data_IF_974393435863
#
_entry.id   IF_974393435863
#
_cell.length_a   1.000
_cell.length_b   1.000
_cell.length_c   1.000
_cell.angle_alpha   90.00
_cell.angle_beta   90.00
_cell.angle_gamma   90.00
#
_symmetry.space_group_name_H-M   'P 1'
#
loop_
_entity.id
_entity.type
_entity.pdbx_description
1 polymer ?
#
# COMPACT_ATOMS: atom_id res chain seq x y z
N UNK A 1 -9.97 -14.68 -16.74
CA UNK A 1 -8.37 -14.31 -16.42
C UNK A 1 -7.84 -14.63 -15.07
N UNK A 2 -6.76 -14.99 -15.09
CA UNK A 2 -6.42 -15.72 -14.31
C UNK A 2 -5.26 -15.30 -13.55
N UNK A 3 -5.83 -14.63 -12.33
CA UNK A 3 -4.59 -14.01 -11.46
C UNK A 3 -3.55 -15.00 -10.46
N UNK A 4 -2.71 -14.61 -10.24
CA UNK A 4 -1.90 -15.24 -9.33
C UNK A 4 -0.99 -14.23 -8.77
N UNK A 5 -0.85 -14.86 -7.34
CA UNK A 5 0.11 -14.19 -6.05
C UNK A 5 0.81 -14.91 -5.32
N UNK A 6 2.33 -14.20 -5.62
CA UNK A 6 3.71 -15.15 -5.10
C UNK A 6 3.56 -14.40 -3.55
N UNK A 7 3.60 -15.06 -2.41
CA UNK A 7 3.88 -14.57 -1.19
C UNK A 7 2.73 -14.45 -0.37
N UNK A 8 2.54 -15.01 0.57
CA UNK A 8 1.34 -14.92 1.83
C UNK A 8 1.82 -14.02 2.92
N UNK A 9 2.48 -13.09 2.57
CA UNK A 9 2.67 -11.54 3.65
C UNK A 9 1.11 -11.09 3.92
N UNK A 10 1.27 -10.15 4.73
CA UNK A 10 0.13 -9.22 5.14
C UNK A 10 -0.18 -8.83 3.58
N UNK A 11 0.65 -8.38 2.63
CA UNK A 11 0.06 -7.63 1.80
C UNK A 11 -0.80 -8.72 1.14
N UNK A 12 -0.18 -10.06 0.48
CA UNK A 12 -0.20 -11.24 -0.63
C UNK A 12 -1.97 -11.84 -0.29
N UNK A 13 -1.81 -12.08 1.34
CA UNK A 13 -2.92 -12.47 1.81
C UNK A 13 -4.57 -11.48 2.16
N UNK A 14 -4.10 -10.22 2.04
CA UNK A 14 -4.97 -8.91 1.92
C UNK A 14 -5.26 -9.21 0.21
N UNK A 15 -4.85 -9.49 -0.13
CA UNK A 15 -5.18 -9.23 -1.95
C UNK A 15 -5.62 -10.22 -2.33
N UNK A 16 -5.26 -11.48 -1.70
CA UNK A 16 -6.28 -13.00 -1.82
C UNK A 16 -7.27 -12.68 -1.39
N UNK A 17 -7.45 -12.47 0.00
CA UNK A 17 -8.91 -12.49 0.40
C UNK A 17 -9.91 -11.45 -0.36
N UNK A 18 -9.32 -10.48 -0.83
CA UNK A 18 -9.97 -9.15 -1.18
C UNK A 18 -10.50 -9.88 -2.45
N UNK A 19 -9.69 -10.67 -3.26
CA UNK A 19 -10.21 -10.65 -4.59
C UNK A 19 -10.94 -12.39 -5.14
N UNK A 20 -10.73 -12.64 -3.91
CA UNK A 20 -11.94 -13.51 -3.41
C UNK A 20 -13.53 -13.05 -3.15
N UNK A 21 -13.50 -12.25 -2.37
CA UNK A 21 -14.28 -12.20 -1.98
C UNK A 21 -15.09 -11.01 -2.68
N UNK A 22 -14.59 -10.38 -3.93
CA UNK A 22 -14.93 -9.53 -4.51
C UNK A 22 -16.11 -10.34 -5.45
N UNK A 23 -16.44 -11.17 -5.43
CA UNK A 23 -17.17 -12.09 -6.67
C UNK A 23 -16.81 -12.00 -7.98
N UNK A 24 -15.93 -11.76 -8.45
CA UNK A 24 -15.78 -11.46 -9.93
C UNK A 24 -15.27 -12.20 -10.45
N UNK A 25 -14.16 -12.98 -9.52
CA UNK A 25 -12.90 -13.92 -9.93
C UNK A 25 -13.28 -14.69 -9.42
N UNK A 26 -13.37 -16.24 -10.07
CA UNK A 26 -13.71 -17.68 -9.93
C UNK A 26 -12.38 -18.42 -8.51
N UNK A 27 -12.53 -18.78 -7.87
CA UNK A 27 -11.93 -19.83 -7.54
C UNK A 27 -10.92 -20.52 -8.28
N UNK A 28 -10.87 -21.22 -9.52
CA UNK A 28 -10.11 -21.68 -10.25
C UNK A 28 -9.61 -20.88 -11.19
N UNK A 29 -9.82 -19.25 -11.26
CA UNK A 29 -8.66 -18.51 -11.55
C UNK A 29 -7.78 -17.54 -10.96
N UNK A 30 -7.93 -17.80 -9.37
CA UNK A 30 -7.41 -17.40 -8.15
C UNK A 30 -6.07 -18.27 -7.70
N UNK A 31 -4.87 -18.05 -7.85
CA UNK A 31 -3.82 -18.96 -7.70
C UNK A 31 -3.19 -18.36 -6.82
N UNK A 32 -2.28 -19.44 -5.67
CA UNK A 32 -1.62 -18.69 -4.61
C UNK A 32 -0.17 -19.52 -4.58
N UNK A 33 0.86 -18.97 -4.25
CA UNK A 33 2.32 -19.80 -4.06
C UNK A 33 2.63 -18.77 -3.18
N UNK A 34 3.38 -19.36 -2.18
CA UNK A 34 4.25 -19.27 -1.00
C UNK A 34 5.71 -20.21 -0.97
N UNK A 35 6.82 -19.46 -0.60
CA UNK A 35 8.13 -20.32 -0.52
C UNK A 35 7.66 -21.74 0.91
N UNK A 36 6.92 -21.27 1.88
CA UNK A 36 6.29 -21.90 3.10
C UNK A 36 4.99 -22.34 2.61
N UNK A 37 4.58 -24.03 2.18
CA UNK A 37 3.21 -24.32 1.25
C UNK A 37 2.28 -23.95 3.03
N UNK A 38 3.06 -25.04 3.95
CA UNK A 38 2.16 -24.87 5.18
C UNK A 38 0.95 -23.58 5.36
N UNK A 39 1.82 -22.23 5.34
CA UNK A 39 1.41 -21.46 5.41
C UNK A 39 0.29 -20.63 4.60
N UNK A 40 0.14 -21.27 3.13
CA UNK A 40 -0.79 -20.99 2.22
C UNK A 40 -2.34 -22.56 2.05
N UNK A 41 -1.88 -23.46 2.87
CA UNK A 41 -3.23 -24.27 3.16
C UNK A 41 -4.35 -23.77 3.41
N UNK A 42 -4.22 -22.77 4.00
CA UNK A 42 -5.69 -21.94 4.98
C UNK A 42 -6.09 -21.28 3.37
N UNK A 43 -6.02 -21.24 2.08
CA UNK A 43 -6.39 -20.26 1.46
C UNK A 43 -6.76 -21.86 0.20
N UNK A 44 -6.53 -22.95 0.10
CA UNK A 44 -7.54 -24.02 -0.55
C UNK A 44 -8.32 -24.28 -0.42
N UNK A 45 -9.76 -23.30 0.44
CA UNK A 45 -10.83 -23.35 -0.16
C UNK A 45 -11.17 -21.95 -0.83
N UNK A 46 -9.94 -21.22 -1.40
CA UNK A 46 -10.68 -20.16 -1.98
C UNK A 46 -9.60 -19.47 -3.18
N UNK A 47 -8.56 -20.40 -3.52
CA UNK A 47 -7.75 -20.47 -4.47
C UNK A 47 -6.74 -21.78 -4.70
N UNK A 48 -6.58 -22.19 -5.92
CA UNK A 48 -5.55 -22.92 -6.77
C UNK A 48 -3.92 -22.68 -5.42
N UNK A 49 -3.57 -23.53 -4.96
CA UNK A 49 -1.83 -23.91 -4.38
C UNK A 49 -1.49 -24.13 -5.20
N UNK A 50 -0.38 -23.93 -5.59
CA UNK A 50 0.72 -24.36 -6.69
C UNK A 50 2.07 -23.87 -6.34
N UNK A 51 2.97 -24.03 -6.87
CA UNK A 51 4.13 -23.77 -7.19
C UNK A 51 4.36 -22.19 -7.76
N UNK A 52 5.57 -21.43 -7.32
CA UNK A 52 6.08 -20.06 -8.11
C UNK A 52 5.87 -20.58 -9.84
N UNK A 53 6.13 -21.27 -10.52
CA UNK A 53 6.58 -21.50 -11.66
C UNK A 53 5.21 -21.77 -12.70
N UNK A 54 4.79 -22.94 -12.21
CA UNK A 54 3.03 -23.20 -12.62
C UNK A 54 1.84 -21.88 -12.20
N UNK A 55 2.30 -21.22 -11.03
CA UNK A 55 1.37 -19.82 -11.13
C UNK A 55 1.22 -19.53 -12.21
N UNK A 56 2.77 -19.28 -12.96
CA UNK A 56 3.30 -17.70 -13.46
C UNK A 56 3.26 -18.45 -15.10
N UNK A 57 3.01 -19.70 -15.23
CA UNK A 57 2.71 -20.28 -16.54
C UNK A 57 0.78 -20.49 -16.73
N UNK A 58 0.65 -20.27 -15.71
CA UNK A 58 -1.39 -20.26 -15.46
C UNK A 58 -1.73 -18.80 -15.82
N UNK A 59 -1.52 -17.74 -14.70
CA UNK A 59 -1.63 -16.61 -14.89
C UNK A 59 -1.64 -15.36 -15.66
N UNK A 60 -2.64 -14.98 -16.20
CA UNK A 60 -2.34 -13.55 -16.84
C UNK A 60 -1.80 -12.63 -15.88
N UNK A 61 -2.27 -12.44 -14.65
CA UNK A 61 -1.36 -11.13 -13.78
C UNK A 61 -1.03 -12.01 -12.54
N UNK A 62 0.28 -11.39 -12.39
CA UNK A 62 1.12 -12.36 -11.84
C UNK A 62 1.47 -10.87 -10.27
N UNK A 63 1.49 -11.09 -9.55
CA UNK A 63 1.36 -10.36 -8.31
C UNK A 63 2.70 -10.86 -7.51
N UNK A 64 3.93 -10.46 -7.03
CA UNK A 64 4.96 -10.73 -6.71
C UNK A 64 5.05 -10.17 -5.62
N UNK A 65 4.19 -10.65 -4.23
CA UNK A 65 4.19 -10.02 -2.82
C UNK A 65 5.04 -10.37 -1.72
N UNK A 66 6.90 -10.27 -2.43
CA UNK A 66 7.90 -10.87 -1.56
C UNK A 66 8.70 -9.69 -1.29
N UNK A 67 9.54 -10.02 -0.09
CA UNK A 67 10.54 -8.52 0.28
C UNK A 67 11.30 -7.90 -0.60
N UNK A 68 11.78 -7.47 -0.50
CA UNK A 68 12.41 -6.26 -1.67
C UNK A 68 13.58 -7.26 -1.94
N UNK A 69 14.58 -8.15 -1.12
CA UNK A 69 15.97 -9.03 -0.98
C UNK A 69 15.10 -9.88 -1.22
N UNK A 70 14.28 -10.68 -1.59
CA UNK A 70 14.10 -12.21 -2.09
C UNK A 70 13.30 -11.59 -3.49
N UNK A 71 13.32 -10.50 -4.20
CA UNK A 71 12.56 -10.56 -5.29
C UNK A 71 13.08 -11.22 -6.35
N UNK A 72 14.90 -10.90 -6.34
CA UNK A 72 15.75 -11.19 -7.57
C UNK A 72 15.62 -12.74 -8.10
N UNK A 73 15.20 -13.36 -6.61
CA UNK A 73 15.53 -15.11 -6.88
C UNK A 73 13.84 -15.61 -7.25
N UNK A 74 13.32 -14.45 -6.91
CA UNK A 74 11.62 -15.00 -7.38
C UNK A 74 11.27 -14.89 -8.84
N UNK A 75 11.91 -13.56 -9.20
CA UNK A 75 11.79 -13.47 -10.46
C UNK A 75 12.77 -14.25 -11.60
N UNK A 76 13.73 -14.71 -11.33
CA UNK A 76 14.40 -15.89 -12.18
C UNK A 76 14.07 -16.96 -11.83
N UNK A 77 13.39 -17.40 -10.59
CA UNK A 77 12.80 -18.63 -10.73
C UNK A 77 11.57 -18.64 -11.17
N UNK A 78 10.64 -17.74 -11.65
CA UNK A 78 9.80 -17.82 -12.75
C UNK A 78 9.83 -17.54 -13.94
N UNK A 79 10.80 -16.43 -14.81
CA UNK A 79 11.14 -15.25 -15.53
C UNK A 79 11.08 -16.70 -16.79
N UNK A 80 11.34 -18.18 -17.16
CA UNK A 80 11.03 -19.13 -18.44
C UNK A 80 9.68 -19.14 -17.89
N UNK A 81 8.59 -19.33 -16.78
CA UNK A 81 7.53 -20.03 -17.08
C UNK A 81 6.25 -18.31 -17.32
N UNK A 82 6.96 -17.11 -17.02
CA UNK A 82 5.76 -16.78 -17.22
C UNK A 82 5.21 -16.37 -18.99
N UNK A 83 4.03 -15.92 -19.02
CA UNK A 83 3.30 -15.84 -20.44
C UNK A 83 4.14 -14.76 -20.80
N UNK A 84 4.52 -14.73 -22.17
CA UNK A 84 4.17 -13.41 -23.22
C UNK A 84 4.05 -12.52 -22.90
N UNK A 85 2.38 -12.62 -22.95
CA UNK A 85 1.60 -11.42 -22.55
C UNK A 85 1.26 -11.20 -20.99
N UNK A 86 1.91 -11.75 -20.44
CA UNK A 86 1.30 -11.49 -18.91
C UNK A 86 1.61 -10.12 -18.17
N UNK A 87 1.04 -9.58 -17.25
CA UNK A 87 1.45 -8.51 -16.75
C UNK A 87 2.01 -9.13 -15.24
N UNK A 88 3.45 -8.95 -14.71
CA UNK A 88 3.96 -8.42 -13.92
C UNK A 88 3.90 -7.66 -12.80
N UNK A 89 3.46 -7.90 -11.59
CA UNK A 89 2.78 -6.79 -10.79
C UNK A 89 3.99 -7.12 -9.12
N UNK A 90 4.57 -5.88 -9.12
CA UNK A 90 5.73 -5.58 -7.58
C UNK A 90 4.64 -4.90 -6.55
N UNK A 91 4.86 -5.11 -5.60
CA UNK A 91 4.61 -4.37 -4.43
C UNK A 91 5.65 -4.02 -3.74
N UNK A 92 6.51 -3.65 -4.69
CA UNK A 92 7.88 -2.83 -3.88
C UNK A 92 8.13 -1.91 -4.46
N UNK A 93 8.07 -0.46 -4.01
CA UNK A 93 8.38 0.34 -4.55
C UNK A 93 9.73 0.97 -4.63
N UNK A 94 10.50 0.22 -3.45
CA UNK A 94 12.19 0.49 -3.69
C UNK A 94 12.76 -0.21 -5.12
N UNK A 95 12.27 -0.68 -5.68
CA UNK A 95 12.82 -2.12 -6.74
C UNK A 95 12.41 -1.38 -8.39
N UNK A 96 12.85 -0.78 -8.75
CA UNK A 96 13.09 -0.21 -9.83
C UNK A 96 12.74 -1.03 -11.62
N UNK A 97 11.72 -0.73 -11.95
CA UNK A 97 11.52 -1.28 -13.77
C UNK A 97 13.09 -2.12 -14.17
N UNK A 98 14.15 -0.66 -14.35
CA UNK A 98 15.34 -1.39 -14.85
C UNK A 98 16.13 -2.83 -13.88
N UNK A 99 16.05 -2.61 -12.48
CA UNK A 99 16.33 -3.91 -11.91
C UNK A 99 15.31 -4.71 -12.23
N UNK A 100 13.94 -4.72 -12.78
CA UNK A 100 13.05 -5.94 -13.04
C UNK A 100 13.99 -6.17 -14.34
N UNK A 101 14.10 -5.77 -15.19
CA UNK A 101 14.14 -5.79 -16.31
C UNK A 101 15.50 -6.73 -16.49
N UNK A 102 16.70 -6.26 -16.01
CA UNK A 102 17.86 -6.95 -16.33
C UNK A 102 17.57 -8.87 -15.88
N UNK A 103 16.30 -9.32 -14.92
CA UNK A 103 16.09 -10.50 -14.70
C UNK A 103 14.98 -11.03 -15.74
N UNK A 104 14.05 -10.01 -16.12
CA UNK A 104 12.69 -10.50 -16.92
C UNK A 104 12.35 -9.33 -17.53
N UNK A 105 12.38 -8.87 -19.19
CA UNK A 105 11.55 -8.37 -19.83
C UNK A 105 10.33 -8.38 -20.60
N UNK A 106 8.92 -7.91 -19.34
CA UNK A 106 7.84 -8.22 -19.30
C UNK A 106 7.00 -6.86 -19.16
N UNK A 107 5.85 -6.91 -19.34
CA UNK A 107 5.01 -6.08 -19.19
C UNK A 107 4.93 -5.82 -17.66
N UNK A 108 5.47 -4.75 -17.09
CA UNK A 108 5.53 -4.88 -15.30
C UNK A 108 4.66 -3.57 -14.82
N UNK A 109 3.92 -3.96 -13.44
CA UNK A 109 3.24 -2.80 -12.84
C UNK A 109 3.68 -2.49 -11.45
N UNK A 110 4.15 -1.39 -10.77
CA UNK A 110 4.30 -1.26 -9.37
C UNK A 110 2.72 -1.09 -8.86
N UNK A 111 2.04 -1.74 -7.92
CA UNK A 111 1.09 -1.29 -7.03
C UNK A 111 1.90 -1.28 -5.52
N UNK A 112 1.13 -0.38 -4.89
CA UNK A 112 1.35 0.34 -3.66
C UNK A 112 0.21 0.45 -3.25
N UNK A 113 -0.35 -0.77 -2.62
CA UNK A 113 -1.66 -0.20 -1.23
C UNK A 113 -1.56 -0.31 -0.14
N UNK A 114 -2.52 0.40 0.69
CA UNK A 114 -2.44 0.83 1.56
C UNK A 114 -3.27 -0.16 2.49
N UNK A 115 -2.94 -0.28 3.77
CA UNK A 115 -3.60 -0.83 4.74
C UNK A 115 -4.86 -0.55 4.78
N UNK A 116 -5.36 0.63 4.65
CA UNK A 116 -6.97 0.89 4.48
C UNK A 116 -7.70 -0.15 3.56
N UNK A 117 -7.04 -0.84 2.70
CA UNK A 117 -7.70 -1.67 1.97
C UNK A 117 -8.50 -2.98 2.15
N UNK A 118 -8.23 -3.22 3.56
CA UNK A 118 -8.83 -4.11 4.59
C UNK A 118 -10.38 -3.86 5.05
N UNK A 119 -10.92 -2.28 4.29
CA UNK A 119 -11.71 -2.02 4.46
C UNK A 119 -12.29 -1.14 3.30
N UNK A 120 -11.93 -1.53 1.90
CA UNK A 120 -12.33 -0.78 0.74
C UNK A 120 -11.92 0.28 0.47
N UNK A 121 -11.24 1.15 1.40
CA UNK A 121 -10.67 2.43 1.30
C UNK A 121 -8.73 2.84 1.42
N UNK A 122 -8.56 1.76 0.22
CA UNK A 122 -7.21 2.08 0.14
C UNK A 122 -6.91 3.42 -0.95
N UNK A 123 -6.24 4.09 -0.87
CA UNK A 123 -5.46 5.01 -1.68
C UNK A 123 -4.36 3.89 -2.49
N UNK A 124 -5.08 3.81 -3.92
CA UNK A 124 -3.85 2.42 -3.90
C UNK A 124 -2.81 2.93 -5.39
N UNK A 125 -1.38 3.09 -4.99
CA UNK A 125 -0.52 3.50 -5.98
C UNK A 125 -0.55 2.56 -7.21
N UNK A 126 -0.30 2.93 -8.57
CA UNK A 126 -0.05 2.21 -9.67
C UNK A 126 1.17 3.33 -10.38
N UNK A 127 2.02 2.37 -10.97
CA UNK A 127 3.14 2.85 -11.43
C UNK A 127 3.61 1.93 -13.28
N UNK A 128 3.79 2.29 -13.98
CA UNK A 128 3.73 1.17 -15.64
C UNK A 128 5.13 1.56 -15.98
N UNK A 129 5.43 0.31 -16.47
CA UNK A 129 6.49 0.51 -17.15
C UNK A 129 6.00 0.46 -18.60
N UNK A 130 7.13 0.48 -19.96
CA UNK A 130 6.78 1.35 -21.11
C UNK A 130 6.14 0.02 -22.32
N UNK A 131 5.85 -0.62 -21.39
CA UNK A 131 5.05 -2.16 -22.51
C UNK A 131 3.72 -2.27 -21.70
N UNK A 132 3.68 -1.42 -20.87
CA UNK A 132 1.84 -1.60 -20.72
C UNK A 132 1.24 -0.79 -20.93
N UNK A 133 0.04 -1.54 -22.03
CA UNK A 133 -0.84 -0.98 -22.63
C UNK A 133 -2.13 -0.27 -22.09
N UNK A 134 -2.99 0.66 -22.69
CA UNK A 134 -3.92 1.16 -22.25
C UNK A 134 -5.11 -0.41 -21.40
N UNK A 135 -5.31 -1.33 -22.13
CA UNK A 135 -6.03 -2.36 -21.96
C UNK A 135 -5.37 -3.15 -20.96
N UNK A 136 -4.11 -3.24 -20.30
CA UNK A 136 -3.49 -3.57 -19.37
C UNK A 136 -3.86 -2.68 -18.14
N UNK A 137 -3.61 -1.26 -18.27
CA UNK A 137 -3.72 -0.59 -17.12
C UNK A 137 -5.40 -1.06 -16.93
N UNK A 138 -6.03 -0.88 -17.58
CA UNK A 138 -8.06 -0.81 -17.36
C UNK A 138 -8.21 -1.77 -16.69
N UNK A 139 -7.77 -3.03 -16.91
CA UNK A 139 -8.03 -4.39 -16.08
C UNK A 139 -7.04 -4.31 -15.02
N UNK A 140 -6.15 -3.99 -14.81
CA UNK A 140 -5.52 -3.65 -13.71
C UNK A 140 -5.75 -3.12 -12.73
N UNK A 141 -6.73 -1.88 -13.07
CA UNK A 141 -7.41 -0.52 -12.32
C UNK A 141 -8.79 -0.86 -12.22
N UNK A 142 -9.57 -1.48 -12.67
CA UNK A 142 -10.71 -1.96 -12.53
C UNK A 142 -10.46 -3.91 -11.49
N UNK A 143 -9.69 -4.30 -11.30
CA UNK A 143 -9.45 -5.39 -10.16
C UNK A 143 -8.95 -4.76 -9.09
N UNK A 144 -8.03 -3.22 -8.92
CA UNK A 144 -7.67 -2.50 -7.96
C UNK A 144 -8.57 -1.64 -7.51
N UNK A 145 -9.80 -1.69 -8.06
CA UNK A 145 -11.11 -0.61 -7.63
C UNK A 145 -11.83 -1.46 -6.87
N UNK A 146 -11.81 -3.00 -6.24
CA UNK A 146 -12.26 -3.27 -5.47
C UNK A 146 -12.06 -2.99 -3.63
N UNK A 147 -10.60 -2.87 -3.81
CA UNK A 147 -9.62 -1.93 -2.17
C UNK A 147 -9.93 -0.75 -2.53
N UNK A 148 -10.86 0.33 -3.42
CA UNK A 148 -10.37 1.54 -3.00
C UNK A 148 -9.97 2.04 -4.56
N UNK A 149 -9.61 3.78 -4.44
CA UNK A 149 -9.35 4.59 -5.50
C UNK A 149 -7.91 3.91 -6.00
N UNK A 150 -7.78 4.06 -6.92
CA UNK A 150 -6.37 4.41 -7.73
C UNK A 150 -6.13 5.17 -8.92
N UNK A 151 -4.59 5.49 -7.74
CA UNK A 151 -3.77 6.88 -8.28
C UNK A 151 -2.22 6.16 -8.95
N UNK A 152 -2.28 7.06 -10.63
CA UNK A 152 -1.25 6.32 -11.30
C UNK A 152 -0.05 7.49 -11.10
N UNK A 153 1.16 7.18 -10.99
CA UNK A 153 2.22 8.40 -11.03
C UNK A 153 3.40 7.68 -11.36
N UNK A 154 4.27 8.70 -11.96
CA UNK A 154 5.39 8.16 -12.47
C UNK A 154 6.61 7.66 -11.53
N UNK A 155 7.66 6.84 -11.74
CA UNK A 155 8.40 5.64 -10.60
C UNK A 155 9.01 6.75 -10.40
N UNK A 156 9.74 8.40 -10.62
CA UNK A 156 10.30 8.67 -9.60
C UNK A 156 9.34 9.33 -7.88
N UNK A 157 7.93 9.37 -8.53
CA UNK A 157 7.34 9.97 -7.78
C UNK A 157 6.90 8.63 -6.38
N UNK A 158 6.99 7.34 -6.89
CA UNK A 158 5.96 6.38 -6.11
C UNK A 158 7.07 6.09 -4.63
N UNK A 159 8.06 6.45 -4.64
CA UNK A 159 8.40 6.87 -2.90
C UNK A 159 7.68 7.67 -2.22
N UNK A 160 7.71 8.55 -2.70
CA UNK A 160 6.83 10.22 -1.82
C UNK A 160 5.43 9.55 -2.05
N UNK A 161 4.80 8.90 -3.15
CA UNK A 161 3.44 8.70 -2.78
C UNK A 161 3.48 7.56 -1.76
N UNK A 162 3.94 6.53 -1.46
CA UNK A 162 4.13 5.50 -0.60
C UNK A 162 4.34 5.64 0.80
N UNK A 163 5.05 7.39 1.20
CA UNK A 163 4.89 7.72 2.32
C UNK A 163 3.26 7.98 2.27
N UNK A 164 2.57 8.87 1.77
CA UNK A 164 1.36 9.30 1.52
C UNK A 164 0.08 8.49 1.88
N UNK A 165 0.37 7.18 1.43
CA UNK A 165 -0.91 5.85 0.95
C UNK A 165 -0.36 4.98 2.01
N UNK A 166 0.84 4.37 1.68
CA UNK A 166 1.02 3.05 2.54
C UNK A 166 1.80 3.35 3.93
N UNK A 167 2.53 4.23 4.41
CA UNK A 167 3.02 4.14 5.37
C UNK A 167 2.42 5.31 6.71
N UNK A 168 1.27 6.49 5.81
CA UNK A 168 0.86 7.11 6.56
C UNK A 168 -0.53 6.43 7.56
N UNK A 169 -0.83 5.60 7.07
CA UNK A 169 -1.58 4.96 8.40
C UNK A 169 -1.05 4.96 9.54
N UNK A 170 0.26 4.31 9.42
CA UNK A 170 1.04 4.10 10.67
C UNK A 170 1.63 5.30 11.61
N UNK A 171 1.90 6.14 10.63
CA UNK A 171 1.90 7.96 10.88
C UNK A 171 0.77 8.49 11.56
N UNK A 172 -0.61 8.35 11.20
CA UNK A 172 -1.48 8.75 11.50
C UNK A 172 -1.47 8.16 12.91
N UNK A 173 -1.67 7.08 13.13
CA UNK A 173 -1.72 5.99 14.20
C UNK A 173 -0.75 6.49 15.43
N UNK A 174 0.12 6.82 15.13
CA UNK A 174 1.46 7.18 15.93
C UNK A 174 1.00 8.39 16.90
N UNK A 175 0.79 9.82 15.96
CA UNK A 175 0.21 10.46 16.14
C UNK A 175 -0.82 10.80 17.00
N UNK A 176 -1.83 10.25 16.43
CA UNK A 176 -3.30 10.34 17.42
C UNK A 176 -2.82 9.36 19.02
N UNK A 177 -1.86 8.28 18.68
CA UNK A 177 -1.66 7.52 19.94
C UNK A 177 -0.76 8.84 21.31
N UNK A 178 -0.06 9.72 20.18
CA UNK A 178 1.07 10.44 21.24
C UNK A 178 -0.39 11.31 21.74
N UNK A 179 -1.48 12.02 21.02
CA UNK A 179 -2.89 12.46 21.30
C UNK A 179 -3.31 12.44 22.93
N UNK A 180 -3.88 11.11 22.60
CA UNK A 180 -4.09 9.64 23.34
C UNK A 180 -3.64 9.68 24.69
N UNK A 181 -2.52 9.73 24.89
CA UNK A 181 -1.48 9.66 26.07
C UNK A 181 -1.51 10.84 26.46
N UNK A 182 -1.28 12.11 25.88
CA UNK A 182 -0.94 13.42 26.54
C UNK A 182 -2.17 13.97 27.25
N UNK A 183 -3.50 13.30 26.52
CA UNK A 183 -4.45 13.59 27.21
C UNK A 183 -5.12 12.68 28.09
N UNK A 184 -4.71 11.86 28.84
CA UNK A 184 -5.07 11.50 29.74
C UNK A 184 -4.02 11.95 30.93
N UNK A 185 -2.97 12.87 30.85
CA UNK A 185 -2.46 13.76 32.34
C UNK A 185 -3.75 15.00 32.20
N UNK A 186 -4.73 14.86 31.73
CA UNK A 186 -5.30 16.24 31.58
C UNK A 186 -7.06 16.22 31.59
N UNK A 187 -6.88 15.16 32.22
CA UNK A 187 -8.31 14.33 32.81
C UNK A 187 -8.66 13.36 33.54
N UNK A 188 -9.96 13.25 34.20
CA UNK A 188 -10.31 11.64 34.49
C UNK A 188 -11.00 10.73 33.60
N UNK A 189 -11.42 11.31 32.58
CA UNK A 189 -11.91 10.58 31.23
C UNK A 189 -10.75 9.15 31.54
N UNK A 190 -11.43 7.82 31.19
CA UNK A 190 -11.26 6.44 31.24
C UNK A 190 -10.28 6.09 29.38
N UNK A 191 -9.16 5.88 29.57
CA UNK A 191 -8.17 6.47 28.23
C UNK A 191 -9.16 5.11 27.18
N UNK A 192 -9.85 4.36 27.34
CA UNK A 192 -10.49 3.84 26.40
C UNK A 192 -11.59 4.45 25.67
N UNK A 193 -12.32 5.80 26.40
CA UNK A 193 -13.02 6.79 26.03
C UNK A 193 -12.90 7.61 25.38
N UNK A 194 -11.17 7.82 25.75
CA UNK A 194 -10.12 9.27 25.02
C UNK A 194 -10.21 8.50 23.28
N UNK A 195 -9.52 7.06 23.47
CA UNK A 195 -9.21 6.66 22.34
C UNK A 195 -10.10 7.16 21.24
N UNK A 196 -12.03 6.26 21.95
CA UNK A 196 -13.19 6.04 21.17
C UNK A 196 -13.17 7.51 20.43
N UNK A 197 -12.85 8.44 21.24
CA UNK A 197 -13.34 10.39 21.02
C UNK A 197 -12.60 10.80 19.56
N UNK A 198 -11.52 10.28 20.09
CA UNK A 198 -9.89 10.48 19.16
C UNK A 198 -10.86 10.29 17.71
N UNK A 199 -10.47 8.80 17.69
CA UNK A 199 -10.92 8.52 16.32
C UNK A 199 -12.18 8.60 15.41
N UNK A 200 -12.99 8.28 16.59
CA UNK A 200 -14.57 8.96 15.86
C UNK A 200 -14.17 10.22 15.06
N UNK A 201 -13.49 11.34 16.00
CA UNK A 201 -13.51 12.80 15.69
C UNK A 201 -11.87 12.94 14.58
N UNK A 202 -11.24 12.19 14.46
CA UNK A 202 -10.37 12.35 13.18
C UNK A 202 -11.32 11.49 12.12
N UNK A 203 -12.03 10.41 12.27
CA UNK A 203 -12.32 9.49 10.52
C UNK A 203 -13.37 10.79 10.19
N UNK A 204 -14.39 11.15 11.23
CA UNK A 204 -15.72 12.12 10.68
C UNK A 204 -14.91 13.62 10.12
N UNK A 205 -13.77 13.92 10.50
CA UNK A 205 -13.19 15.23 9.82
C UNK A 205 -12.55 15.18 8.46
N UNK A 206 -11.75 14.12 8.51
CA UNK A 206 -11.40 13.46 7.17
C UNK A 206 -12.95 13.48 6.35
N UNK A 207 -13.78 12.91 6.43
CA UNK A 207 -15.14 12.25 5.73
C UNK A 207 -15.59 13.53 5.50
N UNK A 208 -15.79 14.84 6.60
CA UNK A 208 -15.99 15.78 6.05
C UNK A 208 -15.90 16.68 5.17
N UNK A 209 -13.82 17.01 5.21
CA UNK A 209 -13.56 17.42 4.42
C UNK A 209 -13.59 16.84 2.87
N UNK A 210 -13.31 16.03 2.60
CA UNK A 210 -13.79 14.76 1.44
C UNK A 210 -15.15 14.93 0.70
N UNK A 211 -16.19 14.98 1.68
CA UNK A 211 -17.44 15.07 1.31
C UNK A 211 -18.04 16.41 1.04
N UNK A 212 -17.44 17.67 1.44
CA UNK A 212 -17.57 18.96 1.26
C UNK A 212 -16.70 19.71 0.49
N UNK A 213 -15.79 18.86 0.02
CA UNK A 213 -14.40 19.56 -0.46
C UNK A 213 -14.15 21.18 0.37
N UNK A 214 -13.92 20.40 1.81
CA UNK A 214 -13.03 21.50 2.15
C UNK A 214 -11.21 21.62 2.40
N UNK A 215 -10.89 22.45 2.65
CA UNK A 215 -9.55 23.36 2.77
C UNK A 215 -9.24 22.91 4.33
N UNK A 216 -8.01 22.20 4.52
CA UNK A 216 -7.70 22.51 6.02
C UNK A 216 -7.68 23.89 6.82
N UNK A 217 -7.85 24.54 5.98
CA UNK A 217 -7.70 26.36 6.20
C UNK A 217 -9.41 26.61 6.85
N UNK A 218 -10.50 25.74 5.88
CA UNK A 218 -11.30 25.97 6.17
C UNK A 218 -12.10 25.42 7.40
N UNK A 219 -11.34 24.29 8.24
CA UNK A 219 -11.64 23.43 8.94
C UNK A 219 -11.48 24.35 9.77
N UNK A 220 -10.00 24.80 10.01
CA UNK A 220 -9.76 25.03 11.37
C UNK A 220 -10.21 26.61 11.27
N UNK A 221 -10.16 27.30 10.57
CA UNK A 221 -11.31 28.97 10.62
C UNK A 221 -12.60 28.51 11.43
N UNK A 222 -13.01 27.51 11.04
CA UNK A 222 -14.49 27.50 11.56
C UNK A 222 -14.75 26.86 12.94
N UNK A 223 -13.25 26.16 13.18
CA UNK A 223 -13.16 25.82 14.68
C UNK A 223 -12.81 26.68 15.33
N UNK A 224 -11.48 27.44 15.01
CA UNK A 224 -10.47 28.24 15.91
C UNK A 224 -11.24 29.50 15.94
N UNK A 225 -11.84 30.19 16.40
CA UNK A 225 -12.84 31.26 16.46
C UNK A 225 -11.09 32.36 17.11
N UNK A 226 -11.46 33.72 16.78
CA UNK A 226 -10.44 34.39 17.15
C UNK A 226 -10.26 34.79 18.78
N UNK A 227 -9.44 34.62 19.81
CA UNK A 227 -8.95 34.43 20.84
C UNK A 227 -9.84 33.27 21.55
N UNK A 228 -10.34 32.21 20.69
CA UNK A 228 -10.83 30.93 21.47
C UNK A 228 -9.70 30.47 21.48
N UNK A 229 -10.07 29.01 22.15
CA UNK A 229 -9.16 27.50 23.10
C UNK A 229 -8.92 27.23 21.75
N UNK A 230 -9.00 26.83 20.51
CA UNK A 230 -8.69 26.34 19.77
C UNK A 230 -8.06 26.52 19.08
N UNK A 231 -7.86 28.64 19.04
CA UNK A 231 -6.70 29.16 18.06
C UNK A 231 -5.34 29.17 19.06
N UNK A 232 -5.44 28.46 20.34
CA UNK A 232 -4.11 28.33 21.04
C UNK A 232 -3.57 27.02 20.72
N UNK A 233 -4.43 26.32 20.66
CA UNK A 233 -3.93 25.28 20.11
C UNK A 233 -3.49 24.96 18.85
N UNK A 234 -4.28 25.42 18.16
CA UNK A 234 -3.51 25.28 16.52
C UNK A 234 -2.11 26.02 16.39
N UNK A 235 -2.17 27.05 17.65
CA UNK A 235 -0.79 28.06 16.97
C UNK A 235 0.47 26.88 17.58
N UNK A 236 0.23 26.40 18.52
CA UNK A 236 1.50 25.03 19.32
C UNK A 236 1.33 23.94 17.83
N UNK A 237 0.58 23.53 17.38
CA UNK A 237 0.61 22.45 16.57
C UNK A 237 1.41 23.41 15.25
N UNK A 238 1.15 24.83 14.71
CA UNK A 238 2.09 24.89 13.51
C UNK A 238 3.33 25.54 13.80
N UNK A 239 3.32 25.61 15.28
CA UNK A 239 4.89 26.51 15.93
C UNK A 239 5.49 25.01 15.88
N UNK A 240 5.57 24.01 16.04
CA UNK A 240 6.28 22.80 16.42
C UNK A 240 6.37 21.38 15.45
N UNK A 241 4.94 21.25 15.21
CA UNK A 241 4.95 20.23 13.78
C UNK A 241 5.35 19.90 12.75
N UNK A 242 5.58 21.20 11.99
CA UNK A 242 6.56 21.20 10.92
C UNK A 242 8.09 20.10 11.20
N UNK A 243 8.72 21.10 11.82
CA UNK A 243 9.94 20.18 12.28
C UNK A 243 9.81 18.26 12.32
N UNK A 244 9.06 18.18 12.86
CA UNK A 244 8.77 16.77 13.13
C UNK A 244 8.27 16.20 12.04
N UNK A 245 7.47 16.94 10.79
CA UNK A 245 7.13 15.98 10.21
C UNK A 245 8.03 16.10 8.70
N UNK A 246 8.82 16.69 9.22
CA UNK A 246 10.02 17.33 8.12
C UNK A 246 11.11 15.79 8.60
N UNK A 247 11.06 15.98 9.38
CA UNK A 247 12.12 14.85 9.73
C UNK A 247 11.56 13.29 9.72
N UNK A 248 10.51 13.47 10.14
CA UNK A 248 10.00 11.91 9.88
C UNK A 248 9.84 11.48 8.11
N UNK A 249 10.13 12.81 7.13
CA UNK A 249 9.87 12.07 5.85
C UNK A 249 10.80 12.11 5.31
N UNK A 250 11.78 12.82 5.94
CA UNK A 250 13.62 12.83 6.00
C UNK A 250 14.17 11.41 6.21
N UNK A 251 13.87 10.56 7.50
CA UNK A 251 14.37 9.43 7.90
C UNK A 251 13.41 8.59 7.61
N UNK A 252 12.02 8.20 6.94
CA UNK A 252 11.67 7.33 6.14
C UNK A 252 12.20 7.50 4.57
N UNK A 253 12.25 8.37 3.72
CA UNK A 253 13.07 8.76 2.52
C UNK A 253 14.24 7.89 2.23
N UNK A 254 15.34 8.08 3.44
CA UNK A 254 16.60 8.07 3.34
C UNK A 254 16.39 6.21 3.99
N UNK A 255 15.77 6.11 4.88
CA UNK A 255 15.45 3.99 4.55
C UNK A 255 14.62 3.60 3.89
N UNK A 256 14.47 4.22 2.67
CA UNK A 256 13.59 4.00 1.82
C UNK A 256 14.86 3.88 0.14
N UNK A 257 16.01 4.89 0.62
CA UNK A 257 17.20 4.98 -0.17
C UNK A 257 17.75 3.83 -0.44
N UNK A 258 17.96 3.46 1.40
CA UNK A 258 19.13 2.43 1.89
C UNK A 258 18.67 0.74 1.05
N UNK A 259 17.64 0.89 1.45
CA UNK A 259 16.54 -0.23 1.09
C UNK A 259 16.56 -0.91 -0.53
N UNK A 260 16.31 0.50 -1.60
CA UNK A 260 16.77 0.52 -3.01
C UNK A 260 17.87 0.08 -3.19
N UNK A 261 19.25 0.77 -2.61
CA UNK A 261 20.63 0.00 -2.75
C UNK A 261 20.98 -1.41 -2.64
N UNK A 262 20.34 -1.82 -1.27
CA UNK A 262 20.78 -2.84 -0.74
C UNK A 262 19.82 -3.80 -1.72
N UNK A 263 18.77 -3.69 -2.34
CA UNK A 263 18.33 -4.54 -3.47
C UNK A 263 19.12 -4.66 -4.72
N UNK A 264 19.28 -2.99 -5.15
CA UNK A 264 20.64 -3.14 -6.35
C UNK A 264 21.15 -4.02 -6.86
N UNK A 265 22.33 -4.16 -5.20
CA UNK A 265 23.05 -4.75 -5.10
C UNK A 265 23.17 -6.20 -5.49
N UNK A 266 21.65 -6.71 -4.52
CA UNK A 266 21.52 -8.25 -5.68
C UNK A 266 21.07 -8.19 -6.29
N UNK A 267 20.90 -7.54 -7.80
CA UNK A 267 20.20 -7.63 -8.64
C UNK A 267 21.38 -7.48 -9.34
N UNK A 268 22.92 -7.15 -9.05
CA UNK A 268 24.09 -6.64 -9.98
C UNK A 268 24.85 -7.83 -9.82
N UNK A 269 24.61 -8.57 -8.63
CA UNK A 269 25.44 -10.69 -8.62
C UNK A 269 24.88 -11.49 -9.54
#
# INVERSE_FOLDING_TARGET
MKIGIIGYGSMGKMLLWKFSSNGKIAKEDLYIANRTREKVLEAEGIAVVCDNCTLASECDIVFVCVRPVDMKAVLSDIAASLKADSLLVTLNGSITFDMIRKVVDVKTAKVIPSLTAEIDRSQTIVCYNDKVGSADKTVLSELLSSIGEVIELPENEVGMGSELVSCMPGFIASIFDVICNSAEGHTEIPKEQIVKMVLNTMSATGDLMLQKDLSFNDVVTRVATKGGITEEGTKVIYDMFPSAADEMFNKTLEKRRLTAEKAAASFNE
#
